data_IF_084812572327
#
_entry.id   IF_084812572327
#
_cell.length_a   1.000
_cell.length_b   1.000
_cell.length_c   1.000
_cell.angle_alpha   90.00
_cell.angle_beta   90.00
_cell.angle_gamma   90.00
#
_symmetry.space_group_name_H-M   'P 1'
#
loop_
_entity.id
_entity.type
_entity.pdbx_description
1 polymer ?
#
# COMPACT_ATOMS: atom_id res chain seq x y z
N UNK A 1 79.55 23.19 -42.25
CA UNK A 1 78.71 24.33 -42.48
C UNK A 1 77.82 24.24 -42.28
N UNK A 2 76.98 24.91 -41.82
CA UNK A 2 75.77 25.40 -41.57
C UNK A 2 74.09 24.60 -41.55
N UNK A 3 73.84 24.12 -39.81
CA UNK A 3 73.32 25.25 -39.34
C UNK A 3 72.03 25.67 -39.25
N UNK A 4 71.09 25.16 -38.87
CA UNK A 4 69.74 26.24 -38.31
C UNK A 4 69.43 25.74 -37.05
N UNK A 5 69.64 25.84 -35.95
CA UNK A 5 69.30 25.39 -34.58
C UNK A 5 67.27 26.48 -34.42
N UNK A 6 66.41 26.06 -34.05
CA UNK A 6 65.43 26.40 -33.06
C UNK A 6 65.07 26.01 -32.16
N UNK A 7 65.49 25.74 -31.00
CA UNK A 7 64.21 25.67 -29.88
C UNK A 7 62.97 25.41 -29.71
N UNK A 8 62.38 24.22 -29.57
CA UNK A 8 61.31 24.36 -28.38
C UNK A 8 61.12 23.62 -27.14
N UNK A 9 60.94 24.48 -26.09
CA UNK A 9 61.48 24.53 -24.65
C UNK A 9 59.80 23.25 -24.25
N UNK A 10 60.44 22.85 -23.14
CA UNK A 10 59.76 22.11 -22.64
C UNK A 10 58.82 22.80 -21.71
N UNK A 11 57.04 22.74 -21.90
CA UNK A 11 56.01 23.28 -20.97
C UNK A 11 55.53 22.11 -20.57
N UNK A 12 55.20 22.06 -18.87
CA UNK A 12 54.74 21.41 -18.11
C UNK A 12 53.34 21.24 -18.82
N UNK A 13 52.70 19.66 -19.21
CA UNK A 13 51.46 19.49 -19.01
C UNK A 13 50.76 19.01 -17.63
N UNK A 14 50.91 20.02 -17.12
CA UNK A 14 49.88 20.58 -16.59
C UNK A 14 48.50 21.59 -16.56
N UNK A 15 47.51 20.63 -16.17
CA UNK A 15 46.08 21.77 -16.47
C UNK A 15 44.90 20.78 -17.93
N UNK A 16 43.81 20.75 -16.85
CA UNK A 16 42.68 20.04 -17.54
C UNK A 16 42.96 18.22 -18.01
N UNK A 17 42.33 17.76 -16.72
CA UNK A 17 41.43 16.30 -17.26
C UNK A 17 41.31 15.82 -15.92
N UNK A 18 40.06 16.52 -15.04
CA UNK A 18 40.21 16.41 -13.94
C UNK A 18 38.55 16.75 -13.86
N UNK A 19 37.93 16.65 -14.59
CA UNK A 19 36.55 17.20 -14.93
C UNK A 19 35.95 16.44 -15.68
N UNK A 20 35.85 15.21 -15.57
CA UNK A 20 35.36 14.49 -16.93
C UNK A 20 34.42 12.92 -16.78
N UNK A 21 34.54 13.19 -15.20
CA UNK A 21 34.45 11.42 -14.70
C UNK A 21 33.22 11.58 -13.28
N UNK A 22 32.41 12.64 -13.25
CA UNK A 22 31.54 12.93 -12.16
C UNK A 22 30.16 12.88 -12.06
N UNK A 23 29.97 12.50 -13.40
CA UNK A 23 28.46 13.02 -13.99
C UNK A 23 27.83 12.17 -15.11
N UNK A 24 28.38 10.55 -14.90
CA UNK A 24 27.54 9.37 -15.31
C UNK A 24 27.41 8.46 -14.35
N UNK A 25 26.77 8.74 -13.04
CA UNK A 25 26.34 7.96 -11.95
C UNK A 25 25.32 8.48 -11.16
N UNK A 26 24.35 8.65 -11.86
CA UNK A 26 23.05 9.36 -11.44
C UNK A 26 21.92 8.73 -12.55
N UNK A 27 21.97 7.93 -13.28
CA UNK A 27 20.52 7.72 -13.52
C UNK A 27 20.49 5.90 -13.16
N UNK A 28 20.22 5.75 -11.99
CA UNK A 28 19.64 4.64 -11.92
C UNK A 28 18.30 4.53 -12.42
N UNK A 29 17.90 4.10 -13.73
CA UNK A 29 16.38 3.97 -14.03
C UNK A 29 16.09 3.48 -13.34
N UNK A 30 15.34 4.14 -12.52
CA UNK A 30 14.14 2.85 -11.96
C UNK A 30 13.17 2.93 -12.92
N UNK A 31 13.26 1.06 -12.94
CA UNK A 31 11.95 0.36 -13.44
C UNK A 31 11.04 0.72 -12.99
N UNK A 32 9.79 0.85 -13.57
CA UNK A 32 9.08 1.60 -13.26
C UNK A 32 8.30 -0.16 -12.89
N UNK A 33 7.74 -0.68 -12.02
CA UNK A 33 7.86 -1.91 -11.61
C UNK A 33 5.86 -1.59 -12.32
N UNK A 34 5.68 -3.24 -12.95
CA UNK A 34 4.35 -2.87 -13.14
C UNK A 34 3.23 -2.68 -11.73
N UNK A 35 2.63 -1.30 -11.96
CA UNK A 35 1.43 -1.29 -10.47
C UNK A 35 0.78 -2.76 -10.09
N UNK A 36 1.60 -2.92 -8.93
CA UNK A 36 0.77 -4.07 -8.28
C UNK A 36 -0.09 -3.67 -7.66
N UNK A 37 -1.91 -2.84 -7.24
CA UNK A 37 -2.46 -2.93 -6.41
C UNK A 37 -3.09 -3.71 -5.82
N UNK A 38 -2.98 -3.63 -4.38
CA UNK A 38 -4.26 -4.13 -3.50
C UNK A 38 -5.26 -3.32 -3.15
N UNK A 39 -6.42 -3.33 -3.04
CA UNK A 39 -7.43 -2.81 -2.53
C UNK A 39 -8.47 -3.67 -1.53
N UNK A 40 -8.31 -2.52 -0.54
CA UNK A 40 -9.32 -2.90 0.67
C UNK A 40 -10.84 -2.73 1.25
N UNK A 41 -11.75 -3.53 1.04
CA UNK A 41 -13.06 -2.69 1.52
C UNK A 41 -13.45 -3.20 2.85
N UNK A 42 -13.63 -2.53 3.90
CA UNK A 42 -14.20 -3.04 4.91
C UNK A 42 -15.43 -2.74 4.87
N UNK A 43 -15.80 -3.65 5.31
CA UNK A 43 -17.82 -3.04 6.17
C UNK A 43 -17.97 -3.44 7.57
N UNK A 44 -18.61 -2.22 8.26
CA UNK A 44 -19.27 -2.31 9.41
C UNK A 44 -20.47 -3.28 9.70
N UNK A 45 -20.74 -3.51 10.51
CA UNK A 45 -21.75 -4.76 11.10
C UNK A 45 -22.65 -4.62 10.88
N UNK A 46 -23.39 -3.09 10.81
CA UNK A 46 -24.28 -2.72 10.68
C UNK A 46 -24.76 -2.41 9.04
N UNK A 47 -23.72 -1.71 8.17
CA UNK A 47 -23.17 -1.53 6.56
C UNK A 47 -23.94 -3.41 5.83
N UNK A 48 -23.50 -4.29 6.89
CA UNK A 48 -23.41 -5.77 5.98
C UNK A 48 -25.18 -6.35 6.21
N UNK A 49 -25.47 -6.82 5.00
CA UNK A 49 -26.91 -7.36 4.57
C UNK A 49 -26.82 -8.49 6.17
N UNK A 50 -26.11 -9.11 6.58
CA UNK A 50 -25.82 -10.74 7.59
C UNK A 50 -25.84 -10.14 8.91
N UNK A 51 -25.08 -8.77 9.16
CA UNK A 51 -24.40 -8.59 10.43
C UNK A 51 -23.13 -8.50 10.72
N UNK A 52 -22.09 -9.35 10.26
CA UNK A 52 -20.88 -10.03 10.37
C UNK A 52 -20.40 -8.54 9.68
N UNK A 53 -19.08 -8.15 10.16
CA UNK A 53 -17.84 -7.31 9.99
C UNK A 53 -17.19 -8.06 9.12
N UNK A 54 -16.92 -7.41 7.75
CA UNK A 54 -16.73 -7.90 6.92
C UNK A 54 -14.74 -7.11 6.28
N UNK A 55 -13.61 -7.51 6.44
CA UNK A 55 -12.55 -7.09 5.99
C UNK A 55 -12.60 -7.97 4.62
N UNK A 56 -11.76 -7.56 3.48
CA UNK A 56 -10.99 -8.21 2.18
C UNK A 56 -10.02 -7.81 1.82
N UNK A 57 -9.16 -7.97 0.94
CA UNK A 57 -8.28 -7.01 0.09
C UNK A 57 -7.89 -7.87 -1.10
N UNK A 58 -7.70 -7.29 -2.00
CA UNK A 58 -6.99 -7.94 -3.23
C UNK A 58 -5.60 -8.00 -3.09
N UNK A 59 -4.88 -9.59 -3.19
CA UNK A 59 -3.98 -9.49 -2.64
C UNK A 59 -3.08 -9.68 -3.94
N UNK A 60 -1.75 -9.26 -4.18
CA UNK A 60 -0.77 -8.87 -5.12
C UNK A 60 0.24 -9.91 -4.93
N UNK A 61 0.40 -10.30 -3.83
CA UNK A 61 1.79 -11.53 -3.25
C UNK A 61 1.53 -12.72 -4.13
N UNK A 62 2.60 -13.31 -4.18
CA UNK A 62 2.67 -14.35 -4.67
C UNK A 62 2.37 -15.93 -3.94
N UNK A 63 2.55 -15.56 -2.64
CA UNK A 63 2.49 -17.00 -1.89
C UNK A 63 1.09 -16.63 -1.50
N UNK A 64 -0.08 -17.62 -2.54
CA UNK A 64 -1.29 -17.11 -2.41
C UNK A 64 -1.61 -18.67 -1.88
N UNK A 65 -0.74 -19.89 -0.88
CA UNK A 65 -0.90 -20.88 -0.68
C UNK A 65 -1.50 -20.58 0.94
N UNK A 66 -2.96 -21.29 1.22
CA UNK A 66 -3.21 -21.29 2.34
C UNK A 66 -2.93 -22.35 3.60
N UNK A 67 -2.07 -21.98 4.02
CA UNK A 67 -1.64 -22.72 5.07
C UNK A 67 -2.89 -23.02 6.74
N UNK A 68 -3.18 -24.07 7.44
CA UNK A 68 -3.06 -24.01 8.66
C UNK A 68 -2.58 -24.14 9.44
N UNK A 69 -2.17 -23.06 10.50
CA UNK A 69 -0.41 -22.97 11.61
C UNK A 69 -1.30 -23.47 13.07
N UNK A 70 -1.15 -24.76 13.54
CA UNK A 70 -1.96 -25.00 14.95
C UNK A 70 -1.25 -24.05 15.85
N UNK A 71 -2.13 -23.56 16.56
CA UNK A 71 -1.23 -22.80 18.08
C UNK A 71 -0.57 -23.95 18.78
N UNK A 72 0.37 -23.11 19.49
CA UNK A 72 1.45 -24.12 20.43
C UNK A 72 1.51 -23.69 21.42
N UNK A 73 2.23 -24.18 22.35
CA UNK A 73 2.94 -23.85 23.61
C UNK A 73 4.46 -24.02 23.51
N UNK A 74 5.23 -22.44 24.45
CA UNK A 74 5.84 -22.37 24.67
C UNK A 74 6.60 -22.49 25.62
N UNK A 75 7.99 -22.86 26.18
CA UNK A 75 8.49 -22.46 27.44
C UNK A 75 8.69 -20.95 27.63
N UNK A 76 8.56 -20.73 28.67
CA UNK A 76 8.79 -19.08 29.72
C UNK A 76 10.03 -19.04 29.52
N UNK A 77 10.28 -17.84 28.13
CA UNK A 77 11.87 -17.35 27.95
C UNK A 77 12.07 -17.39 26.77
N UNK A 78 10.76 -18.41 25.43
CA UNK A 78 11.50 -18.52 24.47
C UNK A 78 11.33 -17.13 23.75
N UNK A 79 11.32 -17.08 22.61
CA UNK A 79 11.97 -16.40 21.50
C UNK A 79 11.64 -16.51 20.16
N UNK A 80 10.55 -15.87 19.75
CA UNK A 80 9.97 -16.10 17.91
C UNK A 80 10.56 -15.52 16.77
N UNK A 81 10.68 -15.92 15.65
CA UNK A 81 12.15 -15.87 14.88
C UNK A 81 11.09 -14.81 13.93
N UNK A 82 11.98 -13.96 13.89
CA UNK A 82 10.87 -12.57 12.65
C UNK A 82 11.18 -12.43 10.95
N UNK A 83 10.72 -13.04 10.26
CA UNK A 83 11.33 -13.82 9.18
C UNK A 83 11.52 -12.32 8.08
N UNK A 84 11.99 -12.75 7.13
CA UNK A 84 11.88 -12.27 5.74
C UNK A 84 11.97 -12.56 4.74
N UNK A 85 11.08 -12.32 3.82
CA UNK A 85 10.55 -13.07 2.27
C UNK A 85 9.25 -13.84 2.36
N UNK A 86 8.43 -13.37 3.31
CA UNK A 86 6.94 -14.11 3.19
C UNK A 86 6.19 -14.05 1.85
N UNK A 87 6.13 -13.10 1.59
CA UNK A 87 5.58 -12.47 0.67
C UNK A 87 5.84 -12.59 -0.77
N UNK A 88 6.98 -13.24 -1.18
CA UNK A 88 7.89 -13.35 -2.54
C UNK A 88 7.94 -14.38 -3.16
N UNK A 89 7.66 -14.32 -4.45
CA UNK A 89 7.05 -15.52 -5.68
C UNK A 89 6.53 -15.36 -7.02
N UNK A 90 6.29 -13.96 -7.53
CA UNK A 90 6.04 -12.99 -8.22
C UNK A 90 6.41 -13.83 -9.71
N UNK A 91 5.67 -13.50 -10.72
CA UNK A 91 6.28 -13.92 -12.43
C UNK A 91 7.68 -12.77 -13.07
N UNK A 92 7.72 -11.47 -11.59
CA UNK A 92 9.28 -10.99 -11.52
C UNK A 92 10.06 -10.61 -10.53
N UNK A 93 10.17 -11.65 -10.07
CA UNK A 93 10.56 -11.95 -8.75
C UNK A 93 11.59 -13.20 -9.11
N UNK A 94 13.01 -12.80 -9.29
CA UNK A 94 14.17 -14.37 -9.59
C UNK A 94 14.24 -15.10 -8.77
N UNK A 95 13.53 -14.86 -7.58
CA UNK A 95 13.82 -16.11 -6.19
C UNK A 95 12.12 -16.43 -6.55
N UNK A 96 12.88 -17.94 -6.34
CA UNK A 96 12.04 -19.34 -6.51
C UNK A 96 11.34 -19.22 -5.31
N UNK A 97 9.93 -19.95 -5.91
CA UNK A 97 9.05 -20.06 -4.66
C UNK A 97 9.55 -21.46 -3.47
N UNK A 98 9.36 -20.71 -2.09
CA UNK A 98 10.06 -21.46 -1.20
C UNK A 98 9.28 -22.74 -0.87
N UNK A 99 9.72 -23.65 -0.45
CA UNK A 99 8.94 -24.44 0.19
C UNK A 99 7.94 -24.53 1.31
N UNK A 100 6.38 -25.27 1.33
CA UNK A 100 6.30 -24.64 2.09
C UNK A 100 6.23 -24.76 3.63
N UNK A 101 6.02 -24.32 4.17
CA UNK A 101 6.39 -23.86 5.37
C UNK A 101 7.65 -23.55 5.68
N UNK A 102 8.74 -22.63 4.73
CA UNK A 102 9.55 -22.03 5.04
C UNK A 102 8.95 -20.56 4.49
N UNK A 103 9.05 -19.47 5.79
CA UNK A 103 8.85 -18.34 6.15
C UNK A 103 10.22 -17.52 5.32
N UNK A 104 10.59 -17.66 4.98
CA UNK A 104 12.33 -17.47 4.62
C UNK A 104 13.44 -16.96 5.61
N UNK A 105 14.08 -16.12 5.75
CA UNK A 105 15.16 -15.25 6.74
C UNK A 105 14.90 -15.36 7.67
N UNK A 106 15.66 -15.85 8.69
CA UNK A 106 15.34 -15.18 9.63
C UNK A 106 16.14 -13.57 10.06
N UNK A 107 15.21 -12.67 10.33
CA UNK A 107 16.44 -11.27 10.66
C UNK A 107 16.19 -10.68 11.80
N UNK A 108 15.15 -11.74 13.00
CA UNK A 108 15.37 -11.10 14.08
C UNK A 108 14.78 -12.10 15.40
N UNK A 109 14.50 -11.43 16.18
CA UNK A 109 13.88 -12.24 17.37
C UNK A 109 12.82 -11.33 18.16
N UNK A 110 11.70 -11.75 18.38
CA UNK A 110 10.67 -11.49 19.56
C UNK A 110 10.83 -12.09 20.99
N UNK A 111 10.39 -11.50 21.96
CA UNK A 111 9.68 -12.87 23.05
C UNK A 111 8.64 -13.52 22.43
N UNK A 112 8.69 -14.63 23.13
CA UNK A 112 7.80 -15.70 22.72
C UNK A 112 6.44 -15.56 23.66
N UNK A 113 5.44 -15.92 23.32
CA UNK A 113 4.29 -15.75 24.70
C UNK A 113 4.06 -17.81 24.76
N UNK A 114 3.23 -17.91 25.75
CA UNK A 114 3.29 -19.34 26.67
C UNK A 114 2.39 -20.39 25.24
N UNK A 115 1.59 -19.15 24.88
CA UNK A 115 0.49 -20.20 23.99
C UNK A 115 0.61 -19.27 22.94
N UNK A 116 -0.07 -19.67 21.84
CA UNK A 116 -0.42 -19.43 20.60
C UNK A 116 -1.61 -19.83 19.92
N UNK A 117 -2.41 -19.19 19.33
CA UNK A 117 -3.62 -19.46 18.73
C UNK A 117 -3.45 -20.05 17.08
N UNK A 118 -4.53 -20.75 16.20
CA UNK A 118 -4.47 -21.37 15.35
C UNK A 118 -4.98 -20.14 14.75
N UNK A 119 -4.27 -20.46 13.68
CA UNK A 119 -4.34 -19.30 11.99
C UNK A 119 -4.33 -19.81 10.95
N UNK A 120 -4.73 -19.36 10.05
CA UNK A 120 -4.20 -19.02 8.32
C UNK A 120 -3.71 -18.01 7.97
N UNK A 121 -2.34 -18.95 7.32
CA UNK A 121 -0.93 -18.62 7.07
C UNK A 121 -1.63 -18.23 5.32
N UNK A 122 -0.97 -17.19 5.04
CA UNK A 122 -0.43 -16.92 3.62
C UNK A 122 0.56 -15.69 3.54
N UNK A 123 0.63 -15.01 1.86
CA UNK A 123 1.73 -14.28 2.25
C UNK A 123 1.28 -13.11 2.68
N UNK A 124 0.58 -12.64 2.98
CA UNK A 124 -0.32 -11.76 4.26
C UNK A 124 -1.56 -12.28 4.94
N UNK A 125 -1.25 -12.90 5.83
CA UNK A 125 -2.13 -13.49 6.70
C UNK A 125 -3.23 -13.46 7.23
N UNK A 126 -4.55 -14.27 7.38
CA UNK A 126 -5.37 -13.49 7.45
C UNK A 126 -6.79 -13.72 8.59
N UNK A 127 -6.65 -14.75 9.20
CA UNK A 127 -7.49 -14.76 10.27
C UNK A 127 -7.09 -15.78 11.00
N UNK A 128 -7.70 -15.88 12.57
CA UNK A 128 -7.41 -16.82 13.85
C UNK A 128 -8.77 -17.35 14.18
N UNK A 129 -8.25 -18.53 14.92
CA UNK A 129 -9.35 -19.65 15.77
C UNK A 129 -10.23 -18.00 16.67
N UNK A 130 -9.93 -16.87 16.87
CA UNK A 130 -10.63 -15.86 17.65
C UNK A 130 -12.11 -15.18 16.85
N UNK A 131 -11.41 -15.03 15.48
CA UNK A 131 -12.73 -14.75 14.32
C UNK A 131 -11.60 -13.00 13.99
N UNK A 132 -10.56 -13.00 15.09
CA UNK A 132 -9.82 -11.70 14.29
C UNK A 132 -9.46 -11.83 13.09
N UNK A 133 -9.75 -10.99 12.02
CA UNK A 133 -9.21 -11.25 10.71
C UNK A 133 -8.47 -9.86 9.93
N UNK A 134 -7.58 -9.85 9.27
CA UNK A 134 -6.79 -8.56 8.71
C UNK A 134 -6.54 -8.46 7.68
N UNK A 135 -7.47 -7.62 6.66
CA UNK A 135 -6.65 -7.19 5.36
C UNK A 135 -5.86 -6.38 5.19
N UNK A 136 -4.88 -5.92 3.69
CA UNK A 136 -4.18 -5.22 3.82
C UNK A 136 -3.84 -4.72 2.65
N UNK A 137 -3.36 -3.25 2.50
CA UNK A 137 -3.31 -2.42 1.57
C UNK A 137 -2.01 -1.48 1.41
N UNK A 138 -0.82 -2.29 0.38
CA UNK A 138 0.29 -1.66 0.39
C UNK A 138 0.47 0.31 -0.10
N UNK A 139 0.67 1.37 0.91
CA UNK A 139 0.15 2.63 0.73
C UNK A 139 2.05 3.10 0.50
N UNK A 140 1.74 4.54 -0.30
CA UNK A 140 2.65 5.29 -0.47
C UNK A 140 2.98 6.26 0.67
N UNK A 141 4.21 6.12 0.83
CA UNK A 141 5.04 7.66 1.87
C UNK A 141 5.81 8.10 1.26
N UNK A 142 6.69 9.25 1.75
CA UNK A 142 7.55 10.20 1.72
C UNK A 142 9.33 9.36 1.33
N UNK A 143 9.26 9.12 0.45
CA UNK A 143 10.88 8.78 0.45
C UNK A 143 11.68 8.93 1.36
N UNK A 144 11.85 9.99 2.44
CA UNK A 144 12.54 10.09 3.19
C UNK A 144 12.31 9.36 4.00
N UNK A 145 11.38 8.52 4.30
CA UNK A 145 10.97 7.65 5.79
C UNK A 145 11.14 6.24 5.22
N UNK A 146 11.33 5.97 3.64
CA UNK A 146 11.27 4.71 3.11
C UNK A 146 12.87 3.49 3.58
N UNK A 147 12.72 2.59 3.62
CA UNK A 147 14.24 1.93 4.02
C UNK A 147 14.42 0.26 3.30
N UNK A 148 14.73 0.28 2.39
CA UNK A 148 14.94 -0.73 1.92
C UNK A 148 15.63 -2.36 2.96
N UNK A 149 15.72 -3.58 3.02
CA UNK A 149 16.38 -4.01 3.79
C UNK A 149 17.71 -4.07 3.42
N UNK A 150 18.55 -4.39 3.80
CA UNK A 150 20.25 -4.30 3.66
C UNK A 150 20.61 -5.24 4.68
N UNK A 151 21.19 -6.33 4.35
CA UNK A 151 22.11 -7.30 5.39
C UNK A 151 22.52 -6.26 5.94
N UNK A 152 23.13 -6.81 7.56
CA UNK A 152 24.04 -5.91 8.67
C UNK A 152 24.20 -4.54 8.09
N UNK A 153 23.07 -3.68 7.94
CA UNK A 153 22.99 -2.81 7.95
C UNK A 153 21.51 -1.93 8.43
N UNK A 154 20.52 -2.46 8.13
CA UNK A 154 19.03 -2.40 8.42
C UNK A 154 19.03 -2.69 9.35
N UNK A 155 18.43 -2.22 10.60
CA UNK A 155 18.48 -2.50 11.88
C UNK A 155 16.54 -2.34 12.60
N UNK A 156 15.85 -2.12 11.41
CA UNK A 156 14.55 -2.14 11.76
C UNK A 156 14.47 -4.00 10.92
N UNK A 157 13.84 -4.67 11.57
CA UNK A 157 12.92 -5.90 11.67
C UNK A 157 11.59 -6.43 10.87
N UNK A 158 10.63 -5.67 11.60
CA UNK A 158 9.45 -6.10 12.04
C UNK A 158 8.59 -5.35 10.65
N UNK A 159 8.08 -6.66 9.27
CA UNK A 159 7.42 -6.49 8.42
C UNK A 159 5.65 -6.31 9.05
N UNK A 160 4.76 -6.04 7.63
CA UNK A 160 3.59 -6.23 8.03
C UNK A 160 3.25 -7.24 8.36
N UNK A 161 3.50 -8.13 7.38
CA UNK A 161 2.69 -9.69 7.13
C UNK A 161 3.63 -10.60 8.55
N UNK A 162 4.47 -10.32 8.98
CA UNK A 162 5.73 -10.76 9.90
C UNK A 162 4.23 -10.51 11.32
N UNK A 163 4.14 -8.79 11.25
CA UNK A 163 3.46 -8.30 12.46
C UNK A 163 2.33 -9.11 12.74
N UNK A 164 1.48 -8.69 11.30
CA UNK A 164 -0.21 -9.94 11.13
C UNK A 164 0.01 -10.92 11.82
N UNK A 165 1.26 -11.74 11.37
CA UNK A 165 1.41 -13.24 11.92
C UNK A 165 1.23 -13.37 13.63
N UNK A 166 2.41 -12.41 14.34
CA UNK A 166 2.50 -12.25 15.62
C UNK A 166 0.81 -11.75 16.13
N UNK A 167 -0.20 -10.81 15.52
CA UNK A 167 -1.42 -10.44 16.21
C UNK A 167 -2.11 -11.38 16.20
N UNK A 168 -2.17 -12.31 14.56
CA UNK A 168 -3.19 -13.49 14.69
C UNK A 168 -2.88 -14.69 15.90
N UNK A 169 -1.84 -15.08 15.97
CA UNK A 169 -1.27 -15.97 16.83
C UNK A 169 -1.80 -15.02 18.74
N UNK A 170 -1.68 -14.29 18.86
CA UNK A 170 -1.72 -13.57 20.02
C UNK A 170 -2.77 -12.94 20.54
N UNK A 171 -3.47 -12.55 19.60
CA UNK A 171 -4.71 -11.27 19.70
C UNK A 171 -6.08 -12.05 19.73
N UNK A 172 -7.44 -10.99 20.08
CA UNK A 172 -8.91 -12.17 20.22
C UNK A 172 -9.61 -10.75 19.64
N UNK A 173 -9.18 -9.33 19.58
CA UNK A 173 -9.78 -8.49 18.95
C UNK A 173 -9.32 -7.39 18.36
N UNK A 174 -9.83 -6.86 17.40
CA UNK A 174 -9.27 -6.22 16.63
C UNK A 174 -8.37 -4.49 17.00
N UNK A 175 -9.15 -4.13 17.89
CA UNK A 175 -8.36 -3.10 18.88
C UNK A 175 -7.19 -3.36 19.60
N UNK A 176 -7.30 -4.71 20.18
CA UNK A 176 -6.05 -5.38 20.84
C UNK A 176 -4.90 -5.64 19.66
N UNK A 177 -5.15 -5.97 18.75
CA UNK A 177 -4.28 -6.36 17.44
C UNK A 177 -3.69 -5.09 17.01
N UNK A 178 -4.25 -3.86 17.03
CA UNK A 178 -4.13 -2.33 16.58
C UNK A 178 -3.07 -2.20 17.40
N UNK A 179 -3.43 -2.23 18.84
CA UNK A 179 -2.48 -1.69 19.68
C UNK A 179 -0.97 -2.89 19.84
N UNK A 180 -1.38 -4.10 19.58
CA UNK A 180 -0.02 -5.01 19.57
C UNK A 180 0.76 -4.76 18.37
N UNK A 181 0.69 -4.55 17.01
CA UNK A 181 0.77 -4.06 15.79
C UNK A 181 1.83 -3.07 16.28
N UNK A 182 0.98 -1.82 16.71
CA UNK A 182 1.39 -0.46 16.84
C UNK A 182 2.83 -0.73 17.67
N UNK A 183 2.62 -1.79 18.91
CA UNK A 183 4.15 -1.66 19.80
C UNK A 183 4.93 -2.44 19.18
N UNK A 184 4.86 -3.45 18.31
CA UNK A 184 5.86 -4.01 17.73
C UNK A 184 6.71 -3.56 16.66
N UNK A 185 5.65 -2.98 15.76
CA UNK A 185 6.22 -1.51 14.71
C UNK A 185 7.23 -0.41 15.41
N UNK A 186 6.68 -0.04 16.92
CA UNK A 186 7.58 1.12 17.62
C UNK A 186 9.03 0.15 18.41
N UNK A 187 9.09 -0.43 18.73
CA UNK A 187 9.73 -1.30 19.55
C UNK A 187 10.85 -2.13 18.51
N UNK A 188 10.45 -2.67 17.20
CA UNK A 188 11.56 -3.44 16.55
C UNK A 188 11.31 -2.92 15.21
N UNK A 189 11.30 -1.35 14.76
CA UNK A 189 10.84 -0.99 13.37
C UNK A 189 10.39 -1.50 12.20
N UNK A 190 9.35 -0.47 12.23
CA UNK A 190 8.71 -0.55 10.75
C UNK A 190 10.26 -1.18 9.59
N UNK A 191 9.63 -2.12 8.92
CA UNK A 191 10.74 -2.71 7.75
C UNK A 191 9.78 -2.75 6.33
N UNK A 192 9.27 -1.85 5.38
CA UNK A 192 8.58 -2.17 4.36
C UNK A 192 9.12 -3.37 3.55
N UNK A 193 8.35 -4.44 3.11
CA UNK A 193 8.58 -5.65 2.56
C UNK A 193 9.02 -5.07 0.92
N UNK A 194 7.29 -4.57 0.68
CA UNK A 194 7.23 -3.86 -0.74
C UNK A 194 7.74 -2.49 -0.63
N UNK A 195 8.43 -2.25 0.01
CA UNK A 195 8.86 -0.46 0.09
C UNK A 195 7.12 0.49 0.12
N UNK A 196 7.54 1.51 0.99
CA UNK A 196 6.70 2.43 1.13
C UNK A 196 6.14 2.40 2.70
N UNK A 197 4.79 2.16 2.63
CA UNK A 197 4.04 2.27 4.04
C UNK A 197 3.26 1.14 3.67
N UNK A 198 2.33 0.75 4.75
CA UNK A 198 1.04 -0.14 4.83
C UNK A 198 -0.14 0.34 5.75
N UNK A 199 -1.36 0.02 5.11
CA UNK A 199 -2.77 -0.04 5.47
C UNK A 199 -3.34 -1.12 5.73
N UNK A 200 -4.17 -1.36 6.89
CA UNK A 200 -4.39 -2.88 7.57
C UNK A 200 -5.89 -2.42 8.02
N UNK A 201 -6.10 -3.27 7.40
CA UNK A 201 -8.20 -3.11 7.97
C UNK A 201 -8.36 -4.51 8.34
N UNK A 202 -8.47 -4.42 9.57
CA UNK A 202 -8.62 -5.02 11.23
C UNK A 202 -9.90 -5.25 11.39
N UNK A 203 -10.56 -6.91 11.19
CA UNK A 203 -12.09 -6.67 12.00
C UNK A 203 -11.94 -7.84 12.86
N UNK A 204 -12.66 -7.65 13.86
CA UNK A 204 -13.30 -8.49 14.47
C UNK A 204 -14.92 -9.23 14.50
N UNK A 205 -15.48 -9.77 15.10
CA UNK A 205 -17.24 -9.86 15.13
C UNK A 205 -18.07 -8.96 15.35
N UNK A 206 -16.98 -7.39 16.38
CA UNK A 206 -18.07 -6.81 16.32
C UNK A 206 -17.48 -5.36 15.92
N UNK A 207 -15.97 -5.15 16.01
CA UNK A 207 -15.41 -3.92 15.44
C UNK A 207 -14.70 -4.43 14.14
N UNK A 208 -14.42 -3.00 13.78
CA UNK A 208 -13.49 -2.76 12.19
C UNK A 208 -12.96 -1.63 12.69
N UNK A 209 -11.22 -1.68 12.01
CA UNK A 209 -10.33 -0.86 11.96
C UNK A 209 -9.85 -0.68 11.36
N UNK A 210 -9.76 0.82 10.62
CA UNK A 210 -8.33 1.02 9.72
C UNK A 210 -7.17 1.11 10.25
N UNK A 211 -5.69 0.74 10.40
CA UNK A 211 -4.66 1.15 10.88
C UNK A 211 -3.75 1.65 9.39
N UNK A 212 -2.75 2.37 9.75
CA UNK A 212 -2.19 3.03 8.79
C UNK A 212 -0.87 3.17 9.63
N UNK A 213 0.62 2.80 8.89
CA UNK A 213 1.50 2.47 9.35
C UNK A 213 2.65 3.12 8.25
N UNK A 214 3.96 3.80 8.91
CA UNK A 214 4.88 4.53 8.16
C UNK A 214 6.16 3.92 8.87
N UNK A 215 7.19 3.83 7.71
CA UNK A 215 8.41 4.07 8.61
C UNK A 215 9.06 5.37 9.47
N UNK A 216 10.27 4.75 9.31
CA UNK A 216 10.89 6.53 10.08
C UNK A 216 12.55 6.90 9.56
N UNK A 217 12.52 6.24 8.55
CA UNK A 217 13.90 6.08 7.89
C UNK A 217 14.95 5.52 8.28
N UNK A 218 16.20 4.92 7.38
CA UNK A 218 16.96 3.61 7.52
C UNK A 218 18.22 4.21 8.87
N UNK A 219 17.76 5.39 9.64
CA UNK A 219 18.82 6.33 10.16
C UNK A 219 18.37 5.96 11.87
N UNK A 220 16.97 5.72 11.91
CA UNK A 220 16.33 4.89 13.30
C UNK A 220 17.25 3.49 13.26
N UNK A 221 17.34 3.82 14.52
CA UNK A 221 18.00 2.67 15.44
C UNK A 221 17.36 2.05 16.80
N UNK A 222 17.38 0.85 16.87
CA UNK A 222 16.61 0.44 18.22
C UNK A 222 17.08 0.94 20.06
N UNK A 223 18.46 1.14 19.67
CA UNK A 223 18.87 2.26 20.75
C UNK A 223 18.70 3.19 20.60
N UNK A 224 18.12 4.22 20.07
CA UNK A 224 17.36 5.44 20.15
C UNK A 224 16.49 5.98 20.77
N UNK A 225 15.91 5.15 21.47
CA UNK A 225 14.73 4.98 22.75
C UNK A 225 13.27 6.09 21.85
N UNK A 226 13.66 6.37 20.48
CA UNK A 226 12.69 6.67 19.41
C UNK A 226 11.61 5.88 19.02
N UNK A 227 10.60 5.47 18.73
CA UNK A 227 9.67 4.85 18.02
C UNK A 227 10.04 4.34 16.94
N UNK A 228 10.35 2.83 16.64
CA UNK A 228 10.91 2.69 14.90
C UNK A 228 9.66 2.69 13.96
N UNK A 229 8.62 3.12 14.30
CA UNK A 229 7.50 3.41 13.38
C UNK A 229 7.13 5.12 13.50
N UNK A 230 5.75 5.02 12.50
CA UNK A 230 4.92 6.52 12.59
C UNK A 230 3.33 5.70 12.51
N UNK A 231 2.52 5.77 12.88
CA UNK A 231 1.14 5.00 12.88
C UNK A 231 0.02 5.51 13.51
N UNK A 232 -0.88 5.41 12.91
CA UNK A 232 -2.47 6.07 13.24
C UNK A 232 -3.69 5.29 13.34
N UNK A 233 -4.58 5.04 13.81
CA UNK A 233 -5.37 3.91 13.52
C UNK A 233 -7.13 4.78 13.81
N UNK A 234 -7.89 4.15 13.29
CA UNK A 234 -9.37 4.85 13.62
C UNK A 234 -10.28 3.78 13.21
N UNK A 235 -11.66 3.64 14.18
CA UNK A 235 -12.46 2.71 14.37
C UNK A 235 -13.37 3.31 13.37
N UNK A 236 -13.94 2.10 11.97
CA UNK A 236 -14.48 2.19 11.10
C UNK A 236 -16.23 2.08 12.04
N UNK A 237 -17.15 3.27 11.73
CA UNK A 237 -18.50 3.53 12.79
C UNK A 237 -19.16 1.98 11.96
N UNK A 238 -20.01 1.24 13.16
CA UNK A 238 -20.52 0.29 12.28
C UNK A 238 -21.51 0.50 10.89
N UNK A 239 -22.19 1.30 10.64
CA UNK A 239 -23.24 1.42 9.40
C UNK A 239 -22.31 2.23 8.40
N UNK A 240 -20.90 2.01 8.87
CA UNK A 240 -20.50 2.55 7.18
C UNK A 240 -18.95 1.32 6.39
N UNK A 241 -19.01 2.02 5.22
CA UNK A 241 -17.54 1.42 4.65
C UNK A 241 -16.74 2.50 4.30
N UNK A 242 -15.49 1.29 4.30
CA UNK A 242 -13.78 2.14 4.33
C UNK A 242 -13.45 1.40 3.36
N UNK A 243 -12.72 1.63 2.00
CA UNK A 243 -11.99 1.93 0.88
C UNK A 243 -10.52 2.33 0.77
N UNK A 244 -9.46 1.63 0.92
CA UNK A 244 -8.01 1.77 0.54
C UNK A 244 -7.62 1.08 -0.29
N UNK A 245 -7.27 2.22 -1.16
CA UNK A 245 -6.57 1.64 -2.76
C UNK A 245 -5.50 2.45 -2.89
N UNK A 246 -4.32 1.59 -2.03
CA UNK A 246 -3.29 2.02 -2.05
C UNK A 246 -2.91 3.88 -1.35
N UNK A 247 -3.85 4.28 -0.91
CA UNK A 247 -3.79 5.46 -0.34
C UNK A 247 -4.30 5.91 0.93
N UNK A 248 -3.47 6.08 2.12
CA UNK A 248 -3.96 6.42 3.46
C UNK A 248 -5.83 7.48 2.91
N UNK A 249 -6.59 7.23 4.29
CA UNK A 249 -7.73 7.70 4.40
C UNK A 249 -7.80 8.88 6.02
N UNK A 250 -7.17 8.70 6.53
CA UNK A 250 -7.05 8.99 8.15
C UNK A 250 -6.54 10.95 7.23
N UNK A 251 -7.44 11.50 7.99
CA UNK A 251 -6.89 13.47 7.94
C UNK A 251 -6.55 13.51 8.82
N UNK A 252 -7.26 14.27 9.68
CA UNK A 252 -6.61 14.92 11.22
C UNK A 252 -7.19 13.76 12.37
N UNK A 253 -5.99 13.68 13.33
CA UNK A 253 -5.39 12.66 13.92
C UNK A 253 -5.99 13.17 15.68
N UNK A 254 -7.10 13.02 16.17
CA UNK A 254 -7.50 13.51 17.50
C UNK A 254 -6.99 12.17 18.73
N UNK A 255 -6.09 11.95 19.27
CA UNK A 255 -5.75 11.14 20.22
C UNK A 255 -6.49 11.09 21.89
N UNK A 256 -7.33 12.18 21.26
CA UNK A 256 -8.42 11.84 22.69
C UNK A 256 -9.96 11.93 22.19
N UNK A 257 -10.17 11.19 21.16
CA UNK A 257 -11.24 10.42 20.71
C UNK A 257 -11.11 8.75 20.91
N UNK A 258 -11.80 8.48 21.79
CA UNK A 258 -11.39 6.73 21.79
C UNK A 258 -11.26 6.09 21.07
N UNK A 259 -12.26 6.42 19.77
CA UNK A 259 -11.98 5.41 18.53
C UNK A 259 -11.05 5.76 17.55
N UNK A 260 -9.75 6.79 17.68
CA UNK A 260 -8.43 7.03 17.58
C UNK A 260 -7.59 6.61 18.13
N UNK A 261 -6.30 5.62 18.14
CA UNK A 261 -4.91 5.32 18.61
C UNK A 261 -3.93 6.09 17.70
N UNK A 262 -3.22 6.14 18.08
CA UNK A 262 -1.50 6.79 17.05
C UNK A 262 -0.19 6.68 17.83
N UNK A 263 0.81 6.61 17.30
CA UNK A 263 1.86 6.31 17.97
C UNK A 263 2.16 7.53 18.53
N UNK A 264 3.25 7.71 19.52
CA UNK A 264 3.28 8.68 20.33
C UNK A 264 4.38 9.72 19.61
N UNK A 265 4.58 9.37 18.47
CA UNK A 265 5.47 10.15 17.19
C UNK A 265 4.32 11.07 16.07
N UNK A 266 3.24 10.42 16.18
CA UNK A 266 2.25 10.09 14.96
C UNK A 266 2.76 12.43 13.99
N UNK A 267 2.50 13.31 15.06
CA UNK A 267 3.25 14.33 14.68
C UNK A 267 4.73 14.74 14.66
N UNK A 268 5.23 14.39 15.47
CA UNK A 268 6.92 14.81 15.50
C UNK A 268 7.94 14.94 14.81
N UNK A 269 7.47 13.81 13.70
CA UNK A 269 8.36 13.52 11.88
C UNK A 269 8.28 14.57 11.48
N UNK A 270 7.14 15.03 11.28
CA UNK A 270 6.56 15.72 10.40
C UNK A 270 7.32 17.13 11.14
N UNK A 271 7.10 17.68 12.74
CA UNK A 271 7.78 18.49 12.57
C UNK A 271 9.07 18.63 12.53
N UNK A 272 9.85 17.67 12.89
CA UNK A 272 11.54 17.60 12.82
C UNK A 272 11.82 17.56 11.22
N UNK A 273 11.15 17.49 10.51
CA UNK A 273 11.50 17.59 9.48
C UNK A 273 10.73 19.06 9.03
N UNK A 274 10.28 19.43 8.92
CA UNK A 274 9.98 20.41 8.63
C UNK A 274 8.75 20.32 7.50
N UNK A 275 8.30 19.51 7.13
CA UNK A 275 6.83 19.17 6.95
C UNK A 275 5.39 19.59 7.09
N UNK A 276 5.66 20.10 8.33
CA UNK A 276 4.44 20.76 9.32
C UNK A 276 5.03 21.53 10.02
N UNK A 277 4.12 23.01 10.36
CA UNK A 277 4.66 23.77 11.19
C UNK A 277 2.93 24.16 12.09
N UNK A 278 3.46 23.69 13.28
CA UNK A 278 2.61 23.73 14.32
C UNK A 278 2.08 25.65 14.76
N UNK A 279 3.16 26.58 14.12
CA UNK A 279 2.91 27.80 14.46
C UNK A 279 2.27 28.67 13.17
N UNK A 280 2.12 27.54 11.50
CA UNK A 280 2.03 27.74 10.96
C UNK A 280 0.27 28.06 10.41
N UNK A 281 -0.85 27.88 11.14
CA UNK A 281 -2.01 27.97 11.46
C UNK A 281 -2.99 27.36 10.61
N UNK A 282 -1.70 26.31 9.61
CA UNK A 282 -2.72 24.61 9.32
C UNK A 282 -3.19 24.05 10.67
N UNK A 283 -4.40 23.18 10.15
CA UNK A 283 -4.26 21.79 11.02
C UNK A 283 -3.22 21.17 10.07
N UNK A 284 -2.92 19.87 11.42
CA UNK A 284 -2.26 18.83 11.23
C UNK A 284 -2.81 17.61 9.92
N UNK A 285 -2.50 17.45 8.70
CA UNK A 285 -3.24 16.78 7.90
C UNK A 285 -2.59 15.65 7.61
N UNK A 286 -2.86 14.44 8.09
CA UNK A 286 -1.98 13.14 8.33
C UNK A 286 -1.43 12.56 6.45
N UNK A 287 -2.44 13.10 5.95
CA UNK A 287 -2.20 12.59 4.62
C UNK A 287 -1.22 13.76 3.70
N UNK A 288 -1.22 14.93 4.18
CA UNK A 288 -0.40 16.24 3.41
C UNK A 288 1.13 15.76 4.25
N UNK A 289 0.92 14.98 5.41
CA UNK A 289 2.44 15.34 6.43
C UNK A 289 3.41 14.23 5.35
N UNK A 290 2.59 12.90 5.42
CA UNK A 290 3.14 11.74 4.74
C UNK A 290 3.51 10.98 3.79
N UNK A 291 1.84 11.33 3.09
CA UNK A 291 2.11 10.65 2.05
C UNK A 291 2.28 11.82 1.15
N UNK A 292 2.85 11.05 -0.34
CA UNK A 292 3.06 11.73 -1.52
C UNK A 292 1.95 12.22 -2.29
N UNK A 293 1.39 12.80 -3.50
CA UNK A 293 0.20 13.24 -4.22
C UNK A 293 -0.31 11.93 -4.37
N UNK A 294 -2.05 12.12 -4.47
CA UNK A 294 -2.58 10.99 -4.74
C UNK A 294 -2.33 10.63 -6.22
N UNK A 295 -2.79 9.74 -7.02
CA UNK A 295 -2.98 9.01 -8.10
C UNK A 295 -4.34 9.25 -8.69
N UNK A 296 -4.53 8.71 -10.15
CA UNK A 296 -5.77 8.29 -10.45
C UNK A 296 -5.97 7.27 -10.14
N UNK A 297 -4.79 6.08 -10.45
CA UNK A 297 -5.18 4.45 -9.95
C UNK A 297 -5.79 4.46 -8.39
N UNK A 298 -5.75 5.29 -7.44
CA UNK A 298 -6.27 5.35 -6.27
C UNK A 298 -7.50 6.09 -6.46
N UNK A 299 -7.52 7.15 -7.03
CA UNK A 299 -8.90 7.71 -7.31
C UNK A 299 -9.98 7.30 -8.13
N UNK A 300 -9.55 6.34 -9.06
CA UNK A 300 -10.99 5.58 -9.96
C UNK A 300 -11.01 4.37 -8.75
N UNK A 301 -10.69 3.55 -8.50
CA UNK A 301 -11.11 2.64 -7.36
C UNK A 301 -11.85 3.28 -6.17
N UNK A 302 -11.42 4.16 -5.87
CA UNK A 302 -12.43 4.76 -4.46
C UNK A 302 -13.47 5.44 -5.23
N UNK A 303 -13.28 5.96 -5.97
CA UNK A 303 -14.69 6.71 -6.82
C UNK A 303 -15.65 5.44 -7.38
N UNK A 304 -15.36 4.06 -7.75
CA UNK A 304 -16.08 3.51 -8.28
C UNK A 304 -17.45 2.49 -7.10
N UNK A 305 -16.12 2.56 -5.98
CA UNK A 305 -16.86 1.72 -5.05
C UNK A 305 -17.44 2.83 -4.41
N UNK A 306 -17.02 4.13 -4.07
CA UNK A 306 -17.67 4.78 -2.72
C UNK A 306 -19.12 6.11 -3.37
N UNK A 307 -18.96 5.88 -4.71
CA UNK A 307 -19.95 6.37 -5.57
C UNK A 307 -21.21 5.19 -6.01
N UNK A 308 -20.63 4.40 -6.12
CA UNK A 308 -21.50 2.75 -6.07
C UNK A 308 -22.44 2.94 -5.00
N UNK A 309 -21.96 2.71 -4.15
CA UNK A 309 -22.43 2.13 -2.65
C UNK A 309 -23.02 3.15 -2.22
N UNK A 310 -22.61 4.83 -2.46
CA UNK A 310 -23.46 6.18 -1.87
C UNK A 310 -23.59 7.15 -2.63
N UNK A 311 -24.73 6.58 -3.85
CA UNK A 311 -24.27 7.38 -5.14
C UNK A 311 -25.20 8.76 -4.50
N UNK A 312 -26.08 9.28 -3.35
CA UNK A 312 -26.65 10.30 -3.02
C UNK A 312 -26.05 10.69 -2.23
N UNK A 313 -24.71 10.72 -1.73
CA UNK A 313 -24.27 11.54 -0.86
C UNK A 313 -23.44 12.78 -0.72
N UNK A 314 -23.26 12.94 -2.05
CA UNK A 314 -22.37 14.35 -3.07
C UNK A 314 -22.49 13.58 -4.30
N UNK A 315 -22.69 15.02 -5.41
CA UNK A 315 -22.56 15.62 -6.20
C UNK A 315 -20.82 14.41 -6.86
N UNK A 316 -21.11 13.11 -7.42
CA UNK A 316 -19.86 12.57 -7.69
C UNK A 316 -19.86 13.36 -9.12
N UNK A 317 -18.53 12.78 -10.11
CA UNK A 317 -17.72 13.15 -10.85
C UNK A 317 -18.39 12.29 -11.73
N UNK A 318 -19.26 11.89 -12.96
CA UNK A 318 -19.87 11.57 -14.16
C UNK A 318 -18.49 10.59 -14.76
N UNK A 319 -18.06 9.97 -14.54
CA UNK A 319 -17.57 8.76 -15.00
C UNK A 319 -17.96 7.34 -16.02
N UNK A 320 -19.26 7.55 -15.80
CA UNK A 320 -20.20 6.21 -16.67
C UNK A 320 -20.04 6.53 -18.08
N UNK A 321 -19.63 5.50 -18.92
CA UNK A 321 -19.56 5.50 -20.36
C UNK A 321 -21.24 4.90 -21.39
N UNK A 322 -21.51 5.49 -21.93
CA UNK A 322 -22.23 4.49 -22.67
C UNK A 322 -21.75 4.76 -24.21
N UNK A 323 -20.95 4.98 -24.39
CA UNK A 323 -20.19 5.24 -25.54
C UNK A 323 -18.57 4.80 -26.00
N UNK A 324 -17.77 4.35 -26.90
CA UNK A 324 -16.08 4.49 -26.87
C UNK A 324 -15.42 5.82 -25.90
N UNK A 325 -14.62 5.47 -24.79
CA UNK A 325 -13.65 6.70 -24.73
C UNK A 325 -13.24 6.72 -25.61
N UNK A 326 -13.03 8.92 -25.61
CA UNK A 326 -12.65 9.40 -26.31
C UNK A 326 -11.85 10.76 -25.60
N UNK A 327 -11.17 11.58 -26.35
CA UNK A 327 -10.66 12.55 -26.04
C UNK A 327 -11.64 13.80 -24.70
N UNK A 328 -13.06 14.04 -24.87
CA UNK A 328 -13.53 14.87 -24.03
C UNK A 328 -14.62 13.91 -22.92
N UNK A 329 -13.68 12.51 -22.40
CA UNK A 329 -14.00 11.41 -21.90
C UNK A 329 -13.31 11.32 -21.02
N UNK A 330 -11.95 10.71 -21.83
CA UNK A 330 -10.67 10.35 -20.99
C UNK A 330 -9.87 11.48 -20.19
N UNK A 331 -9.55 12.40 -20.50
CA UNK A 331 -8.38 13.53 -20.80
C UNK A 331 -9.70 15.02 -19.76
N UNK A 332 -10.82 14.79 -19.53
CA UNK A 332 -11.30 15.98 -19.49
C UNK A 332 -12.17 15.58 -18.38
N UNK A 333 -11.52 14.89 -17.27
CA UNK A 333 -11.78 14.80 -15.78
C UNK A 333 -11.54 15.85 -15.33
N UNK A 334 -12.38 16.31 -13.81
CA UNK A 334 -11.54 16.35 -12.84
C UNK A 334 -11.01 15.55 -12.07
N UNK A 335 -10.02 15.89 -11.40
CA UNK A 335 -8.60 15.25 -10.37
C UNK A 335 -9.35 15.85 -8.96
N UNK A 336 -9.98 14.99 -8.15
CA UNK A 336 -10.72 15.64 -6.95
C UNK A 336 -9.48 15.44 -5.71
N UNK A 337 -8.51 14.98 -5.50
CA UNK A 337 -7.47 14.67 -4.46
C UNK A 337 -7.95 13.97 -3.21
N UNK A 338 -7.20 14.04 -2.63
CA UNK A 338 -7.59 13.08 -1.30
C UNK A 338 -8.85 13.13 -0.26
N UNK A 339 -8.56 14.40 -0.61
CA UNK A 339 -9.98 15.07 0.71
C UNK A 339 -10.78 14.89 -0.37
N UNK A 340 -11.81 14.75 -1.28
CA UNK A 340 -12.72 14.37 -1.90
C UNK A 340 -13.44 13.70 -1.21
N UNK A 341 -12.67 12.06 -1.29
CA UNK A 341 -12.90 10.83 -0.45
C UNK A 341 -13.26 11.16 0.95
N UNK A 342 -14.65 10.68 1.67
CA UNK A 342 -14.22 10.57 3.07
C UNK A 342 -13.29 9.23 3.54
N UNK A 343 -13.24 9.77 5.25
CA UNK A 343 -12.41 8.16 5.43
C UNK A 343 -13.34 6.77 5.70
N UNK A 344 -14.35 7.47 5.85
CA UNK A 344 -15.77 6.10 5.35
C UNK A 344 -16.91 6.85 5.29
N UNK A 345 -17.81 5.64 4.42
CA UNK A 345 -19.51 6.55 4.40
C UNK A 345 -20.18 5.26 4.59
N UNK A 346 -21.75 5.63 4.60
CA UNK A 346 -22.78 5.07 4.60
C UNK A 346 -22.83 4.46 3.61
N UNK A 347 -23.13 3.26 3.53
CA UNK A 347 -23.88 2.79 2.21
C UNK A 347 -25.71 2.80 1.94
N UNK A 348 -25.76 3.56 0.63
CA UNK A 348 -27.58 3.58 1.00
C UNK A 348 -28.26 2.10 1.03
N UNK A 349 -27.80 1.03 0.58
CA UNK A 349 -27.91 -0.76 0.73
C UNK A 349 -26.80 -1.07 1.90
N UNK A 350 -27.27 -2.06 2.53
CA UNK A 350 -26.38 -3.20 3.01
C UNK A 350 -25.78 -3.96 1.85
N UNK A 351 -24.47 -3.95 2.64
CA UNK A 351 -23.67 -5.01 1.29
C UNK A 351 -23.15 -6.46 1.80
N UNK A 352 -23.69 -7.31 0.72
CA UNK A 352 -23.65 -8.69 0.93
C UNK A 352 -21.73 -9.40 0.59
N UNK A 353 -21.15 -10.04 1.15
CA UNK A 353 -20.16 -10.57 0.75
C UNK A 353 -20.06 -10.36 -0.53
N UNK A 354 -20.96 -11.10 -1.08
CA UNK A 354 -20.94 -11.67 -2.78
C UNK A 354 -20.85 -9.68 -3.54
N UNK A 355 -21.51 -8.74 -2.63
CA UNK A 355 -21.43 -7.58 -3.30
C UNK A 355 -19.43 -7.16 -3.38
N UNK A 356 -18.99 -7.46 -1.95
CA UNK A 356 -17.47 -7.07 -2.12
C UNK A 356 -16.65 -8.08 -2.89
N UNK A 357 -17.00 -9.17 -3.11
CA UNK A 357 -16.49 -10.05 -4.00
C UNK A 357 -16.72 -9.32 -5.28
N UNK A 358 -17.59 -8.80 -5.67
CA UNK A 358 -17.98 -8.65 -7.16
C UNK A 358 -17.38 -7.11 -7.41
N UNK A 359 -17.24 -6.29 -6.34
CA UNK A 359 -16.27 -5.31 -6.41
C UNK A 359 -14.99 -5.62 -6.52
N UNK A 360 -14.27 -6.48 -6.40
CA UNK A 360 -12.80 -7.12 -6.12
C UNK A 360 -12.95 -7.30 -7.76
N UNK A 361 -13.50 -7.77 -8.08
CA UNK A 361 -13.71 -8.55 -9.63
C UNK A 361 -14.30 -7.66 -10.42
N UNK A 362 -14.20 -6.30 -10.20
CA UNK A 362 -14.63 -5.31 -11.00
C UNK A 362 -13.34 -4.94 -11.96
N UNK A 363 -13.52 -4.29 -13.52
CA UNK A 363 -12.47 -4.00 -14.35
C UNK A 363 -12.92 -2.87 -14.90
N UNK A 364 -13.69 -1.77 -14.61
CA UNK A 364 -14.17 -0.44 -14.40
C UNK A 364 -15.74 -0.87 -15.53
N UNK A 365 -16.34 -1.90 -15.53
CA UNK A 365 -17.07 -1.88 -16.60
C UNK A 365 -17.83 -0.81 -17.13
N UNK A 366 -17.57 -0.13 -18.18
CA UNK A 366 -18.84 0.80 -18.57
C UNK A 366 -18.56 1.84 -18.22
N UNK A 367 -16.97 2.27 -17.84
CA UNK A 367 -16.91 3.74 -17.47
C UNK A 367 -15.64 4.07 -18.29
N UNK A 368 -14.80 5.44 -17.93
CA UNK A 368 -13.67 5.94 -18.48
C UNK A 368 -12.37 5.11 -18.28
N UNK A 369 -12.43 4.61 -17.13
CA UNK A 369 -11.37 3.40 -16.72
C UNK A 369 -11.66 2.16 -17.18
N UNK A 370 -12.61 1.48 -18.28
CA UNK A 370 -12.50 0.64 -18.55
C UNK A 370 -11.42 0.69 -19.86
N UNK A 371 -10.47 -0.18 -20.05
CA UNK A 371 -9.83 -0.29 -20.75
C UNK A 371 -10.18 -0.94 -22.08
N UNK A 372 -11.17 -1.69 -21.85
CA UNK A 372 -11.88 -2.25 -23.15
C UNK A 372 -12.63 -1.34 -23.97
N UNK A 373 -12.70 -0.13 -23.72
CA UNK A 373 -13.74 1.45 -24.22
C UNK A 373 -12.43 2.03 -24.71
N UNK A 374 -11.21 1.83 -24.53
CA UNK A 374 -10.18 3.17 -25.16
C UNK A 374 -10.39 2.55 -26.89
N UNK A 375 -9.92 3.85 -27.43
CA UNK A 375 -9.85 4.10 -28.73
C UNK A 375 -9.11 3.41 -29.92
N UNK A 376 -8.11 2.96 -29.31
CA UNK A 376 -7.01 1.45 -29.17
C UNK A 376 -7.96 0.30 -30.04
N UNK A 377 -9.39 -0.31 -29.66
CA UNK A 377 -9.28 -1.15 -29.29
C UNK A 377 -10.66 -0.78 -30.15
N UNK A 378 -11.00 0.15 -31.23
CA UNK A 378 -12.25 0.51 -31.73
C UNK A 378 -11.84 0.05 -33.02
N UNK A 379 -12.69 -0.88 -33.87
CA UNK A 379 -12.18 -0.77 -35.40
C UNK A 379 -13.95 -0.20 -36.30
N UNK A 380 -13.25 -0.32 -37.62
CA UNK A 380 -14.75 0.07 -38.29
C UNK A 380 -16.02 -1.11 -38.57
N UNK A 381 -16.78 -0.71 -38.16
CA UNK A 381 -18.23 -1.40 -38.24
C UNK A 381 -19.17 -0.82 -39.26
N UNK A 382 -20.63 -1.63 -39.42
CA UNK A 382 -21.55 -1.31 -39.85
C UNK A 382 -21.98 -0.19 -40.13
N UNK A 383 -22.30 0.73 -41.54
CA UNK A 383 -22.80 1.88 -41.37
C UNK A 383 -21.86 3.38 -40.58
N UNK A 384 -20.50 2.79 -40.89
CA UNK A 384 -19.26 4.02 -40.83
C UNK A 384 -19.25 4.08 -39.25
N UNK A 385 -20.41 3.25 -38.38
CA UNK A 385 -19.91 3.41 -36.74
C UNK A 385 -18.65 2.59 -36.16
N UNK A 386 -18.10 3.39 -35.54
CA UNK A 386 -16.99 2.48 -34.70
C UNK A 386 -17.51 1.18 -33.72
N UNK A 387 -17.16 0.15 -34.17
CA UNK A 387 -17.08 -0.76 -33.18
C UNK A 387 -16.24 -1.59 -32.27
N UNK A 388 -16.04 -2.00 -30.98
CA UNK A 388 -15.11 -2.39 -29.88
C UNK A 388 -14.38 -3.98 -30.87
N UNK A 389 -13.60 -4.00 -31.19
CA UNK A 389 -13.17 -5.36 -31.10
C UNK A 389 -13.42 -6.06 -30.29
N UNK A 390 -13.48 -7.62 -30.81
CA UNK A 390 -13.97 -8.66 -30.08
C UNK A 390 -12.42 -9.21 -29.49
N UNK A 391 -11.14 -8.22 -29.65
CA UNK A 391 -9.85 -9.04 -29.15
C UNK A 391 -9.89 -7.75 -27.55
N UNK A 392 -10.78 -6.79 -27.81
CA UNK A 392 -10.67 -6.09 -26.53
C UNK A 392 -10.38 -6.58 -24.83
N UNK A 393 -9.60 -6.36 -24.09
CA UNK A 393 -9.16 -7.24 -23.08
C UNK A 393 -9.04 -5.85 -22.71
N UNK A 394 -9.33 -6.27 -20.79
CA UNK A 394 -8.73 -5.31 -19.59
C UNK A 394 -7.71 -5.93 -19.14
N UNK A 395 -7.09 -7.25 -19.69
CA UNK A 395 -5.68 -7.85 -19.03
C UNK A 395 -4.86 -7.96 -20.38
N UNK A 396 -4.68 -6.47 -20.31
CA UNK A 396 -3.58 -6.36 -21.19
C UNK A 396 -2.53 -6.52 -20.40
N UNK A 397 -1.20 -7.31 -21.55
CA UNK A 397 0.02 -7.67 -21.13
C UNK A 397 0.92 -5.99 -20.96
N UNK A 398 1.58 -5.68 -20.35
CA UNK A 398 2.69 -4.52 -20.15
C UNK A 398 3.16 -4.02 -21.37
N UNK A 399 3.97 -4.60 -22.04
CA UNK A 399 4.44 -4.72 -23.28
C UNK A 399 3.39 -3.98 -24.33
N UNK A 400 1.93 -4.67 -24.64
CA UNK A 400 0.92 -4.29 -25.19
C UNK A 400 -0.08 -3.24 -24.60
N UNK A 401 0.13 -2.95 -23.47
CA UNK A 401 -0.31 -1.44 -23.28
C UNK A 401 0.62 -0.05 -23.74
N UNK A 402 2.45 -0.60 -23.75
CA UNK A 402 2.81 0.59 -24.27
C UNK A 402 2.57 0.34 -25.52
N UNK A 403 2.78 -0.43 -26.54
CA UNK A 403 2.55 -0.88 -28.01
C UNK A 403 1.20 0.41 -28.58
N UNK A 404 0.15 0.01 -27.68
CA UNK A 404 -1.38 0.29 -27.94
C UNK A 404 -1.43 1.45 -27.30
N UNK A 405 -0.55 1.77 -26.50
CA UNK A 405 -0.68 3.25 -25.42
C UNK A 405 -1.92 3.32 -24.48
N UNK A 406 -2.23 2.14 -24.27
CA UNK A 406 -3.37 2.26 -23.38
C UNK A 406 -3.29 2.47 -22.25
N UNK A 407 -4.01 3.25 -21.36
CA UNK A 407 -3.48 3.67 -20.34
C UNK A 407 -3.68 2.45 -19.25
N UNK A 408 -2.81 2.18 -18.24
CA UNK A 408 -3.75 1.49 -17.33
C UNK A 408 -4.12 2.09 -16.02
N UNK A 409 -5.10 2.01 -15.45
CA UNK A 409 -6.56 2.48 -14.79
C UNK A 409 -6.56 2.22 -13.78
N UNK A 410 -5.93 0.29 -13.46
CA UNK A 410 -6.15 -0.24 -11.99
C UNK A 410 -4.76 -0.01 -10.68
#
# INVERSE_FOLDING_TARGET
MKSKRFRFRAFALCGVSFLALILASGFLLAAEKAPEGCTVIGVGRLASADGSVITSHTDCCSECRIQVIPGRKYPKGSMAPVHWGMVYFGAGDDRKALPLGDFGKVIGQIPQVEKTFTYFHTGYSQMNERQLAIGESTCSQRSELDVGFVEGITRQIMTVEQAQVFALQRCATAREAVRFIGNLMETYGFLPSCGGSEALCIADPRELWEMEILSVGPKWKPESGKPGAIWAARQVPDDHVVVIANYFRLREIDPGDPDTLASPNYMQEAIDRGWYDPNGGRPFIWQEAYCPLIREGNLSRMWLITSTIAPSFKAWPRRSLNDPAGPGTLYAQPIEGAAFYPFSVKPEKKLSVQDIIAFQRSVFENTIYDMTWDPAWMVPGAGGKSEKSPMATPFLPAEMEKILRIRHHR
#
